data_IF_380126525943
#
_entry.id   IF_380126525943
#
_cell.length_a   1.000
_cell.length_b   1.000
_cell.length_c   1.000
_cell.angle_alpha   90.00
_cell.angle_beta   90.00
_cell.angle_gamma   90.00
#
_symmetry.space_group_name_H-M   'P 1'
#
loop_
_entity.id
_entity.type
_entity.pdbx_description
1 polymer ?
#
# COMPACT_ATOMS: atom_id res chain seq x y z
N UNK A 1 32.25 -38.06 10.34
CA UNK A 1 31.99 -36.50 9.73
C UNK A 1 30.84 -36.47 8.60
N UNK A 2 29.58 -35.77 8.89
CA UNK A 2 28.23 -36.05 8.20
C UNK A 2 27.90 -34.42 7.98
N UNK A 3 28.48 -33.81 7.22
CA UNK A 3 27.81 -32.06 6.64
C UNK A 3 26.34 -32.01 6.63
N UNK A 4 25.83 -31.03 7.40
CA UNK A 4 24.37 -30.81 7.49
C UNK A 4 24.59 -29.96 6.05
N UNK A 5 23.71 -30.40 4.99
CA UNK A 5 23.46 -29.54 4.26
C UNK A 5 21.82 -28.85 4.87
N UNK A 6 22.19 -27.48 5.23
CA UNK A 6 20.87 -26.89 5.70
C UNK A 6 20.30 -26.85 4.56
N UNK A 7 18.95 -26.98 3.91
CA UNK A 7 18.38 -26.79 3.06
C UNK A 7 17.90 -24.86 3.28
N UNK A 8 18.59 -24.20 2.05
CA UNK A 8 18.23 -23.05 2.16
C UNK A 8 16.79 -23.02 1.89
N UNK A 9 15.73 -22.57 2.44
CA UNK A 9 14.55 -22.17 1.96
C UNK A 9 14.39 -20.72 1.36
N UNK A 10 14.08 -21.23 -0.13
CA UNK A 10 13.69 -20.54 -0.41
C UNK A 10 13.00 -19.31 -0.88
N UNK A 11 12.99 -18.26 -0.86
CA UNK A 11 12.01 -16.97 -0.22
C UNK A 11 12.51 -15.89 -2.03
N UNK A 12 13.16 -16.83 -2.71
CA UNK A 12 13.05 -16.11 -3.81
C UNK A 12 11.56 -16.77 -4.55
N UNK A 13 10.84 -15.97 -5.12
CA UNK A 13 9.91 -16.74 -5.89
C UNK A 13 8.45 -15.29 -6.16
N UNK A 14 8.99 -14.26 -5.24
CA UNK A 14 7.73 -13.38 -5.82
C UNK A 14 8.79 -12.05 -6.19
N UNK A 15 8.34 -11.70 -7.82
CA UNK A 15 9.03 -10.78 -8.27
C UNK A 15 8.20 -9.24 -7.59
N UNK A 16 9.45 -8.44 -6.88
CA UNK A 16 8.61 -7.55 -6.73
C UNK A 16 8.48 -6.80 -7.92
N UNK A 17 7.44 -6.14 -7.96
CA UNK A 17 6.83 -5.03 -9.74
C UNK A 17 8.10 -3.94 -9.15
N UNK A 18 8.11 -3.78 -10.55
CA UNK A 18 8.69 -2.56 -10.84
C UNK A 18 8.02 -0.92 -10.81
N UNK A 19 8.46 -0.03 -10.29
CA UNK A 19 7.80 1.28 -10.53
C UNK A 19 7.01 1.38 -11.97
N UNK A 20 7.59 1.25 -12.76
CA UNK A 20 6.53 1.49 -14.52
C UNK A 20 5.65 0.51 -14.43
N UNK A 21 5.95 -0.75 -14.01
CA UNK A 21 4.75 -1.91 -13.73
C UNK A 21 3.69 -1.27 -13.15
N UNK A 22 3.55 -0.54 -11.95
CA UNK A 22 2.91 -0.49 -10.99
C UNK A 22 1.89 1.24 -11.97
N UNK A 23 2.92 1.83 -12.86
CA UNK A 23 2.84 3.14 -13.19
C UNK A 23 2.10 3.18 -14.57
N UNK A 24 1.99 2.04 -15.35
CA UNK A 24 1.10 1.85 -16.46
C UNK A 24 -0.05 0.86 -16.55
N UNK A 25 -0.47 0.51 -15.15
CA UNK A 25 -1.57 -0.32 -14.82
C UNK A 25 -2.97 0.33 -15.77
N UNK A 26 -4.10 -0.14 -16.26
CA UNK A 26 -4.98 -0.04 -16.56
C UNK A 26 -6.54 0.41 -15.41
N UNK A 27 -6.67 1.64 -15.59
CA UNK A 27 -7.62 2.12 -14.10
C UNK A 27 -8.98 2.02 -14.95
N UNK A 28 -9.52 1.76 -15.89
CA UNK A 28 -10.76 1.75 -16.59
C UNK A 28 -11.93 0.94 -16.38
N UNK A 29 -11.14 -0.12 -15.69
CA UNK A 29 -11.99 -1.47 -15.19
C UNK A 29 -12.29 -1.59 -13.63
N UNK A 30 -11.63 -0.20 -13.06
CA UNK A 30 -11.81 0.18 -11.88
C UNK A 30 -12.67 0.87 -11.07
N UNK A 31 -13.67 0.94 -9.99
CA UNK A 31 -14.74 1.56 -9.47
C UNK A 31 -13.50 2.60 -8.48
N UNK A 32 -13.97 4.16 -9.41
CA UNK A 32 -13.41 5.35 -8.68
C UNK A 32 -14.53 5.60 -7.10
N UNK A 33 -13.92 5.96 -6.24
CA UNK A 33 -14.27 6.56 -5.15
C UNK A 33 -13.42 7.80 -4.50
N UNK A 34 -14.16 8.57 -4.05
CA UNK A 34 -13.77 9.42 -3.67
C UNK A 34 -13.90 9.58 -2.27
N UNK A 35 -12.85 9.45 -0.81
CA UNK A 35 -13.33 9.52 -0.07
C UNK A 35 -12.82 10.92 0.89
N UNK A 36 -13.66 12.05 1.05
CA UNK A 36 -13.24 13.09 1.54
C UNK A 36 -12.90 12.83 3.11
N UNK A 37 -12.22 13.29 3.80
CA UNK A 37 -11.10 13.34 4.62
C UNK A 37 -12.64 13.83 6.44
N UNK A 38 -13.26 12.62 6.56
CA UNK A 38 -14.00 12.68 7.64
C UNK A 38 -13.61 11.15 8.09
N UNK A 39 -14.07 11.50 10.03
CA UNK A 39 -14.26 10.48 10.76
C UNK A 39 -13.90 9.03 10.62
N UNK A 40 -12.98 8.47 11.79
CA UNK A 40 -13.38 6.73 11.84
C UNK A 40 -14.73 6.37 12.11
N UNK A 41 -14.81 5.05 11.34
CA UNK A 41 -15.59 3.61 11.38
C UNK A 41 -16.37 4.04 13.02
N UNK A 42 -17.33 4.32 13.39
CA UNK A 42 -18.16 4.33 14.81
C UNK A 42 -17.06 3.15 15.83
N UNK A 43 -16.89 2.77 15.50
CA UNK A 43 -15.82 2.27 16.75
C UNK A 43 -13.96 2.23 16.89
N UNK A 44 -13.94 4.17 16.28
CA UNK A 44 -12.74 4.95 16.99
C UNK A 44 -11.42 4.18 16.65
N UNK A 45 -11.34 3.01 16.67
CA UNK A 45 -9.84 2.46 16.26
C UNK A 45 -9.75 1.89 14.99
N UNK A 46 -8.69 3.01 14.50
CA UNK A 46 -8.07 3.03 12.46
C UNK A 46 -7.33 1.53 12.53
N UNK A 47 -7.77 0.46 12.41
CA UNK A 47 -6.34 -0.12 11.78
C UNK A 47 -5.63 0.24 10.80
N UNK A 48 -4.46 0.38 11.12
CA UNK A 48 -3.30 0.94 9.60
C UNK A 48 -3.23 -0.51 9.06
N UNK A 49 -3.16 -0.27 7.74
CA UNK A 49 -2.92 -1.26 6.84
C UNK A 49 -1.40 -1.45 6.62
N UNK A 50 -0.45 -0.65 6.61
CA UNK A 50 0.64 -0.17 6.30
C UNK A 50 1.24 0.82 6.99
N UNK A 51 2.37 1.40 7.14
CA UNK A 51 3.25 2.70 6.97
C UNK A 51 4.94 2.44 6.83
N UNK A 52 5.08 3.52 6.34
CA UNK A 52 6.21 3.76 5.74
C UNK A 52 7.03 5.20 6.51
N UNK A 53 8.31 5.04 6.81
CA UNK A 53 9.04 6.43 7.07
C UNK A 53 9.69 6.57 5.79
N UNK A 54 9.93 7.94 5.75
CA UNK A 54 10.28 8.12 3.91
C UNK A 54 10.72 9.04 4.33
N UNK A 55 12.35 10.02 3.93
CA UNK A 55 13.02 10.93 4.04
C UNK A 55 13.11 11.94 2.18
N UNK A 56 12.21 12.62 2.81
CA UNK A 56 12.25 14.15 1.38
C UNK A 56 12.63 15.51 1.34
N UNK A 57 13.19 15.31 0.48
CA UNK A 57 14.03 17.06 0.72
C UNK A 57 14.92 17.49 1.83
N UNK A 58 14.78 17.49 2.53
CA UNK A 58 15.52 17.85 4.30
C UNK A 58 14.42 17.34 5.16
N UNK A 59 13.37 16.42 5.13
CA UNK A 59 11.92 15.97 6.10
C UNK A 59 11.84 14.93 6.05
N UNK A 60 11.95 13.90 7.38
CA UNK A 60 11.04 12.76 7.22
C UNK A 60 9.70 13.04 7.45
N UNK A 61 9.44 11.98 6.61
CA UNK A 61 7.51 11.82 6.66
C UNK A 61 7.73 10.36 7.31
N UNK A 62 5.75 10.71 7.60
CA UNK A 62 5.43 9.27 8.06
C UNK A 62 4.10 9.02 7.59
N UNK A 63 4.34 8.27 6.14
CA UNK A 63 2.67 7.99 5.59
C UNK A 63 2.30 6.23 6.33
N UNK A 64 1.29 6.81 6.14
CA UNK A 64 0.36 5.42 6.96
C UNK A 64 -0.85 5.51 5.86
N UNK A 65 -1.58 4.31 5.55
CA UNK A 65 -3.23 3.71 5.02
C UNK A 65 -3.40 2.54 5.76
N UNK A 66 -5.06 2.51 6.02
CA UNK A 66 -5.98 1.67 6.03
C UNK A 66 -6.72 1.68 4.47
N UNK A 67 -6.62 -0.06 4.55
CA UNK A 67 -7.31 -0.51 3.98
C UNK A 67 -8.94 -0.81 3.90
N UNK A 68 -9.36 -0.62 5.58
CA UNK A 68 -10.41 -1.11 5.76
C UNK A 68 -11.46 0.66 5.39
N UNK A 69 -10.42 1.27 5.58
CA UNK A 69 -11.23 3.01 5.91
C UNK A 69 -10.88 3.49 4.27
N UNK A 70 -9.67 3.17 3.55
CA UNK A 70 -9.22 3.84 2.23
C UNK A 70 -8.76 5.01 2.35
N UNK A 71 -8.36 5.75 3.99
CA UNK A 71 -7.88 6.76 4.37
C UNK A 71 -6.03 6.50 4.39
N UNK A 72 -5.36 7.75 3.97
CA UNK A 72 -4.21 8.12 4.09
C UNK A 72 -3.72 8.95 5.06
N UNK A 73 -2.70 8.80 6.19
CA UNK A 73 -2.13 9.74 6.88
C UNK A 73 -0.89 10.40 6.50
N UNK A 74 -0.90 11.62 6.48
CA UNK A 74 0.85 11.58 6.65
C UNK A 74 0.95 12.73 7.92
N UNK A 75 1.83 11.76 8.77
CA UNK A 75 2.46 12.19 9.93
C UNK A 75 1.25 12.68 11.04
N UNK A 76 0.55 11.40 11.07
CA UNK A 76 -0.55 11.19 11.71
C UNK A 76 -2.10 11.95 11.71
N UNK A 77 -1.67 12.66 10.72
CA UNK A 77 -2.82 13.87 10.40
C UNK A 77 -3.42 12.92 8.63
N UNK A 78 -4.71 12.59 8.97
CA UNK A 78 -5.57 12.58 7.56
C UNK A 78 -5.48 13.32 6.56
N UNK A 79 -5.38 12.76 5.20
CA UNK A 79 -5.16 13.92 4.00
C UNK A 79 -6.36 13.53 2.79
N UNK A 80 -6.47 14.35 2.65
CA UNK A 80 -7.35 14.00 0.90
C UNK A 80 -6.91 12.75 0.35
N UNK A 81 -7.83 11.69 -0.25
CA UNK A 81 -7.69 11.08 -1.05
C UNK A 81 -8.30 10.19 -2.15
N UNK A 82 -7.76 10.11 -3.38
CA UNK A 82 -8.61 9.65 -4.33
C UNK A 82 -8.55 7.77 -4.38
N UNK A 83 -9.61 7.35 -3.85
CA UNK A 83 -9.15 5.87 -4.18
C UNK A 83 -9.64 5.32 -5.67
N UNK A 84 -9.20 3.76 -5.95
CA UNK A 84 -9.83 2.86 -6.67
C UNK A 84 -9.59 1.77 -6.52
N UNK A 85 -10.91 0.88 -6.78
CA UNK A 85 -10.90 -0.21 -5.97
C UNK A 85 -11.01 -1.39 -7.45
N UNK A 86 -10.97 -2.38 -7.94
CA UNK A 86 -10.91 -3.38 -9.08
C UNK A 86 -11.76 -4.64 -7.80
N UNK A 87 -12.86 -5.13 -8.80
CA UNK A 87 -13.55 -6.04 -7.95
C UNK A 87 -12.89 -7.33 -8.46
N UNK A 88 -11.78 -7.28 -9.78
CA UNK A 88 -11.14 -8.77 -10.06
C UNK A 88 -10.06 -9.00 -9.22
N UNK A 89 -9.79 -8.63 -8.18
CA UNK A 89 -8.71 -8.82 -7.47
C UNK A 89 -8.82 -7.99 -6.88
N UNK A 90 -9.04 -7.81 -5.27
CA UNK A 90 -8.47 -6.77 -3.82
C UNK A 90 -7.68 -5.90 -4.07
N UNK A 91 -6.68 -5.29 -5.26
CA UNK A 91 -6.27 -4.05 -5.73
C UNK A 91 -6.67 -2.70 -5.08
N UNK A 92 -5.89 -2.04 -4.16
CA UNK A 92 -6.19 -0.92 -3.88
C UNK A 92 -5.68 0.04 -4.36
N UNK A 93 -5.57 1.12 -5.39
CA UNK A 93 -4.56 2.63 -5.17
C UNK A 93 -5.20 3.79 -4.89
N UNK A 94 -4.36 4.28 -4.17
CA UNK A 94 -5.41 5.70 -3.32
C UNK A 94 -3.92 6.19 -3.89
N UNK A 95 -4.42 7.61 -4.56
CA UNK A 95 -3.83 8.56 -4.91
C UNK A 95 -4.10 10.10 -3.42
N UNK A 96 -2.57 10.45 -3.35
CA UNK A 96 -2.51 11.88 -2.53
C UNK A 96 -1.80 12.96 -2.78
N UNK A 97 -1.87 13.67 -2.14
CA UNK A 97 -0.49 14.87 -2.56
C UNK A 97 0.29 14.80 -0.85
N UNK A 98 1.39 15.04 -1.54
CA UNK A 98 2.51 15.55 -0.24
C UNK A 98 3.60 16.52 -0.51
N UNK A 99 3.55 17.60 0.24
CA UNK A 99 4.58 18.65 -0.31
C UNK A 99 4.65 18.88 -2.05
N UNK A 100 3.45 19.37 -2.44
CA UNK A 100 3.01 19.43 -4.22
C UNK A 100 3.62 18.24 -4.90
N UNK A 101 3.93 17.01 -4.24
CA UNK A 101 4.72 15.62 -4.86
C UNK A 101 3.31 14.62 -4.82
N UNK A 102 3.06 13.80 -6.36
CA UNK A 102 2.05 13.37 -6.47
C UNK A 102 2.52 11.98 -5.38
N UNK A 103 1.64 11.57 -4.41
CA UNK A 103 1.28 10.20 -3.57
C UNK A 103 0.48 9.50 -4.42
N UNK A 104 1.08 7.90 -4.20
CA UNK A 104 0.47 6.78 -4.89
C UNK A 104 0.84 5.58 -3.94
N UNK A 105 -0.49 5.00 -3.42
CA UNK A 105 -0.26 3.75 -2.94
C UNK A 105 -0.87 2.52 -3.50
N UNK A 106 -0.07 1.39 -3.97
CA UNK A 106 -0.88 0.28 -4.34
C UNK A 106 -0.60 -0.99 -3.63
N UNK A 107 -1.66 -1.33 -3.42
CA UNK A 107 -1.79 -2.46 -2.86
C UNK A 107 -1.76 -3.79 -4.13
N UNK A 108 -1.15 -5.20 -3.72
CA UNK A 108 -0.82 -5.89 -4.53
C UNK A 108 -1.07 -7.35 -3.74
N UNK A 109 -2.71 -7.97 -3.95
CA UNK A 109 -3.40 -8.62 -3.38
C UNK A 109 -3.60 -10.12 -4.07
N UNK A 110 -2.63 -11.17 -4.08
CA UNK A 110 -2.95 -12.41 -4.63
C UNK A 110 -3.33 -13.33 -3.27
N UNK A 111 -4.03 -14.30 -3.38
CA UNK A 111 -4.63 -14.77 -2.35
C UNK A 111 -4.95 -14.51 -1.34
N UNK A 112 -4.39 -14.94 -0.49
CA UNK A 112 -4.14 -14.50 1.66
C UNK A 112 -2.58 -13.61 1.65
N UNK A 113 -1.81 -13.23 0.46
CA UNK A 113 -0.85 -12.52 0.66
C UNK A 113 -0.94 -10.61 -0.25
N UNK A 114 -0.41 -9.78 0.75
CA UNK A 114 -0.83 -8.93 0.48
C UNK A 114 0.91 -8.31 0.22
N UNK A 115 1.24 -6.84 -0.70
CA UNK A 115 2.17 -6.22 -0.97
C UNK A 115 1.45 -4.96 -1.32
N UNK A 116 2.32 -4.05 -0.36
CA UNK A 116 1.93 -2.59 -0.54
C UNK A 116 3.54 -1.53 -0.78
N UNK A 117 2.82 -1.26 -1.56
CA UNK A 117 3.61 -0.13 -2.11
C UNK A 117 3.57 1.47 -1.77
N UNK A 118 4.54 1.75 -1.26
CA UNK A 118 4.25 3.36 -1.55
C UNK A 118 5.23 3.98 -2.93
N UNK A 119 4.33 5.20 -3.36
CA UNK A 119 5.80 5.92 -4.54
C UNK A 119 5.23 7.29 -4.50
N UNK A 120 6.26 8.13 -4.83
CA UNK A 120 6.14 9.32 -4.48
C UNK A 120 6.86 9.94 -5.96
N UNK A 121 6.23 10.63 -6.87
CA UNK A 121 6.27 11.11 -7.92
C UNK A 121 6.35 9.64 -9.06
N UNK A 122 5.51 8.80 -8.97
CA UNK A 122 6.17 7.22 -9.58
C UNK A 122 7.38 6.73 -9.06
N UNK A 123 8.32 7.07 -8.37
CA UNK A 123 9.18 6.43 -7.83
C UNK A 123 8.82 5.82 -6.37
N UNK A 124 9.29 4.05 -6.13
CA UNK A 124 8.76 3.25 -5.69
C UNK A 124 9.51 3.99 -3.72
N UNK A 125 9.09 4.26 -2.61
CA UNK A 125 9.92 4.91 -1.68
C UNK A 125 9.34 3.94 -0.64
N UNK A 126 8.69 2.91 -0.34
CA UNK A 126 8.45 2.12 0.55
C UNK A 126 7.68 0.74 0.15
N UNK A 127 7.91 -0.60 0.76
CA UNK A 127 7.30 -1.75 0.24
C UNK A 127 7.01 -1.88 1.96
N UNK A 128 6.10 -3.28 1.67
CA UNK A 128 5.39 -3.88 3.11
C UNK A 128 4.69 -4.92 2.73
N UNK A 129 5.12 -6.24 3.01
CA UNK A 129 5.19 -7.22 2.68
C UNK A 129 3.96 -7.97 4.11
N UNK A 130 2.56 -8.66 3.44
CA UNK A 130 2.09 -9.12 4.93
C UNK A 130 1.36 -10.82 4.19
N UNK A 131 1.43 -11.22 5.02
CA UNK A 131 1.34 -12.73 4.57
C UNK A 131 0.07 -13.53 5.82
N UNK A 132 -1.06 -12.48 5.83
CA UNK A 132 -2.54 -12.48 6.80
C UNK A 132 -3.33 -11.49 6.14
N UNK A 133 -3.86 -11.23 4.78
CA UNK A 133 -4.72 -10.89 5.07
C UNK A 133 -5.90 -12.17 5.80
N UNK A 134 -6.42 -11.60 6.20
CA UNK A 134 -7.67 -12.50 6.96
C UNK A 134 -8.85 -12.53 5.95
N UNK A 135 -9.16 -13.60 5.50
CA UNK A 135 -10.22 -14.11 4.29
C UNK A 135 -11.29 -13.33 4.95
N UNK A 136 -12.39 -12.55 4.01
CA UNK A 136 -13.80 -12.54 4.65
C UNK A 136 -14.48 -13.78 4.74
N UNK A 137 -14.76 -14.20 5.34
CA UNK A 137 -15.57 -15.68 5.71
C UNK A 137 -16.72 -14.84 5.20
#
# INVERSE_FOLDING_TARGET
MSMLFRRATSTEGRMKRSSNEINTRDMSTKKKVIRKVQELSGDGKVKVTSAWTIDMSNSQYRVSFSRDNLHVWINGTAVETTCYITDHGYDVDLFFTLEGQEGHIYSDVEGHEMMNYLLINGEIKGQDYQTKVDSAE
#
